data_IF_435840587105
#
_entry.id   IF_435840587105
#
_cell.length_a   1.000
_cell.length_b   1.000
_cell.length_c   1.000
_cell.angle_alpha   90.00
_cell.angle_beta   90.00
_cell.angle_gamma   90.00
#
_symmetry.space_group_name_H-M   'P 1'
#
loop_
_entity.id
_entity.type
_entity.pdbx_description
1 polymer ?
#
# COMPACT_ATOMS: atom_id res chain seq x y z
N UNK A 1 -10.27 2.86 -5.30
CA UNK A 1 -10.51 3.52 -6.13
C UNK A 1 -11.75 4.12 -7.04
N UNK A 2 -12.68 2.69 -7.03
CA UNK A 2 -14.33 2.88 -7.86
C UNK A 2 -14.61 3.26 -6.40
N UNK A 3 -14.46 3.17 -5.36
CA UNK A 3 -15.22 2.83 -4.37
C UNK A 3 -14.96 4.35 -3.73
N UNK A 4 -13.97 5.27 -4.08
CA UNK A 4 -13.78 6.33 -3.68
C UNK A 4 -13.76 7.33 -4.12
N UNK A 5 -13.65 7.16 -5.16
CA UNK A 5 -14.12 8.02 -6.39
C UNK A 5 -15.37 8.23 -7.03
N UNK A 6 -16.33 7.35 -6.80
CA UNK A 6 -17.42 6.53 -7.63
C UNK A 6 -17.03 6.48 -9.10
N UNK A 7 -18.34 5.61 -9.55
CA UNK A 7 -18.50 5.04 -10.89
C UNK A 7 -17.92 6.22 -12.14
N UNK A 8 -18.38 7.47 -12.16
CA UNK A 8 -17.64 8.53 -12.63
C UNK A 8 -16.70 9.14 -12.63
N UNK A 9 -16.50 9.38 -11.50
CA UNK A 9 -14.92 9.89 -11.00
C UNK A 9 -13.69 8.79 -11.54
N UNK A 10 -14.32 7.04 -11.28
CA UNK A 10 -13.11 6.25 -11.95
C UNK A 10 -13.28 6.37 -13.29
N UNK A 11 -14.55 6.32 -14.28
CA UNK A 11 -14.27 6.35 -15.45
C UNK A 11 -13.69 7.44 -15.95
N UNK A 12 -13.97 9.41 -15.61
CA UNK A 12 -13.12 10.23 -15.63
C UNK A 12 -11.48 9.83 -15.82
N UNK A 13 -11.00 9.39 -14.37
CA UNK A 13 -9.97 8.86 -14.14
C UNK A 13 -8.94 7.95 -15.54
N UNK A 14 -10.12 7.56 -15.60
CA UNK A 14 -9.36 6.42 -16.74
C UNK A 14 -9.06 6.82 -18.27
N UNK A 15 -10.10 7.87 -18.68
CA UNK A 15 -10.13 9.19 -19.64
C UNK A 15 -8.50 9.66 -19.67
N UNK A 16 -8.25 10.82 -18.34
CA UNK A 16 -7.41 11.61 -17.81
C UNK A 16 -5.95 10.98 -18.41
N UNK A 17 -6.10 9.44 -17.89
CA UNK A 17 -4.83 9.20 -17.83
C UNK A 17 -4.49 8.57 -19.17
N UNK A 18 -5.24 8.71 -20.07
CA UNK A 18 -4.90 8.98 -21.45
C UNK A 18 -4.67 10.50 -22.42
N UNK A 19 -4.25 11.00 -21.46
CA UNK A 19 -4.44 12.34 -21.96
C UNK A 19 -3.34 13.05 -20.49
N UNK A 20 -1.74 12.12 -20.87
CA UNK A 20 -0.94 12.08 -19.99
C UNK A 20 -0.37 13.81 -19.84
N UNK A 21 -0.22 14.43 -21.06
CA UNK A 21 0.24 15.73 -21.70
C UNK A 21 -0.78 16.75 -20.85
N UNK A 22 -1.99 16.15 -20.41
CA UNK A 22 -2.41 17.40 -19.50
C UNK A 22 -1.81 17.33 -17.62
N UNK A 23 -1.80 18.57 -17.58
CA UNK A 23 -1.92 17.92 -16.15
C UNK A 23 -2.76 17.28 -15.15
N UNK A 24 -4.11 17.47 -15.41
CA UNK A 24 -4.79 16.26 -15.48
C UNK A 24 -4.78 15.14 -15.14
N UNK A 25 -4.08 14.72 -16.42
CA UNK A 25 -3.33 13.54 -16.97
C UNK A 25 -2.30 12.95 -16.33
N UNK A 26 -1.63 13.89 -16.09
CA UNK A 26 -0.17 13.74 -15.08
C UNK A 26 -0.44 13.05 -13.33
N UNK A 27 -1.60 14.69 -13.27
CA UNK A 27 -2.25 13.98 -11.64
C UNK A 27 -2.90 12.24 -11.39
N UNK A 28 -3.40 12.30 -12.45
CA UNK A 28 -4.14 11.09 -13.24
C UNK A 28 -3.56 9.66 -12.84
N UNK A 29 -2.25 9.62 -13.81
CA UNK A 29 -1.08 8.93 -13.84
C UNK A 29 -0.56 8.55 -12.61
N UNK A 30 -0.17 9.66 -11.40
CA UNK A 30 0.60 9.80 -10.39
C UNK A 30 -0.82 9.29 -9.43
N UNK A 31 -1.83 9.68 -9.51
CA UNK A 31 -2.88 8.53 -8.63
C UNK A 31 -2.85 7.32 -9.01
N UNK A 32 -2.79 6.60 -10.09
CA UNK A 32 -2.65 5.77 -10.31
C UNK A 32 -1.39 4.42 -9.99
N UNK A 33 -0.08 5.30 -9.95
CA UNK A 33 0.87 4.82 -9.81
C UNK A 33 1.19 4.70 -8.18
N UNK A 34 0.91 5.55 -7.52
CA UNK A 34 0.84 5.71 -5.83
C UNK A 34 -0.17 4.84 -5.41
N UNK A 35 -1.28 4.52 -5.98
CA UNK A 35 -2.97 3.43 -5.57
C UNK A 35 -1.71 1.97 -5.92
N UNK A 36 -1.09 1.33 -6.58
CA UNK A 36 -1.04 0.21 -7.12
C UNK A 36 0.21 0.09 -6.36
N UNK A 37 1.19 1.31 -6.12
CA UNK A 37 2.51 0.87 -5.05
C UNK A 37 1.96 0.99 -3.25
N UNK A 38 1.04 1.55 -3.23
CA UNK A 38 -0.19 1.03 -1.97
C UNK A 38 -0.16 -0.16 -1.79
N UNK A 39 -1.10 -0.98 -2.74
CA UNK A 39 -1.63 -2.47 -2.93
C UNK A 39 -0.72 -3.28 -3.17
N UNK A 40 0.82 -2.91 -3.79
CA UNK A 40 1.87 -3.77 -3.80
C UNK A 40 2.34 -3.63 -1.95
N UNK A 41 2.53 -2.80 -1.18
CA UNK A 41 2.98 -2.51 -0.24
C UNK A 41 1.69 -3.40 1.16
N UNK A 42 0.54 -3.10 1.09
CA UNK A 42 -0.33 -3.43 1.65
C UNK A 42 0.03 -5.58 1.42
N UNK A 43 -0.05 -6.06 0.64
CA UNK A 43 0.33 -7.37 0.17
C UNK A 43 2.02 -7.72 0.50
N UNK A 44 2.87 -7.01 0.51
CA UNK A 44 3.68 -7.34 0.99
C UNK A 44 4.04 -7.25 2.77
N UNK A 45 3.39 -6.34 3.42
CA UNK A 45 3.26 -6.52 4.90
C UNK A 45 2.19 -7.58 5.40
N UNK A 46 1.09 -8.00 4.80
CA UNK A 46 0.39 -8.96 5.01
C UNK A 46 1.55 -10.25 4.78
N UNK A 47 1.96 -10.18 3.99
CA UNK A 47 3.21 -11.69 3.75
C UNK A 47 4.14 -11.77 4.66
N UNK A 48 4.75 -10.37 4.96
CA UNK A 48 5.29 -10.89 6.62
C UNK A 48 4.79 -10.73 7.61
N UNK A 49 3.48 -10.01 8.05
CA UNK A 49 2.86 -10.19 9.06
C UNK A 49 2.63 -12.18 9.17
N UNK A 50 2.19 -12.38 8.42
CA UNK A 50 1.71 -14.20 8.25
C UNK A 50 2.73 -14.86 8.41
N UNK A 51 3.87 -14.67 8.29
CA UNK A 51 5.52 -15.36 8.18
C UNK A 51 5.94 -14.90 9.56
N UNK A 52 5.67 -14.25 10.20
CA UNK A 52 5.95 -14.06 12.01
C UNK A 52 5.15 -14.37 12.59
N UNK A 53 3.61 -14.58 11.98
CA UNK A 53 2.76 -15.31 13.15
C UNK A 53 2.88 -16.42 13.08
N UNK A 54 3.44 -17.46 11.66
CA UNK A 54 3.58 -18.61 11.62
C UNK A 54 5.04 -19.01 12.23
N UNK A 55 5.69 -18.32 12.16
CA UNK A 55 7.13 -18.29 13.21
C UNK A 55 7.05 -18.19 14.78
N UNK A 56 6.23 -17.94 15.21
CA UNK A 56 5.41 -17.69 16.28
C UNK A 56 4.89 -18.82 17.27
N UNK A 57 3.53 -19.50 15.93
CA UNK A 57 3.27 -20.52 16.24
C UNK A 57 3.80 -22.15 16.24
N UNK A 58 5.16 -21.99 15.33
CA UNK A 58 6.28 -22.64 15.35
C UNK A 58 6.54 -22.57 16.58
N UNK A 59 7.34 -21.54 16.92
CA UNK A 59 8.18 -21.77 18.57
C UNK A 59 6.98 -21.63 19.56
N UNK A 60 6.19 -21.88 19.93
CA UNK A 60 5.29 -21.86 20.47
C UNK A 60 4.66 -23.44 20.46
N UNK A 61 4.56 -24.08 19.39
CA UNK A 61 4.00 -25.75 19.48
C UNK A 61 5.27 -26.18 19.72
N UNK A 62 6.76 -26.23 19.31
CA UNK A 62 7.76 -26.78 19.12
C UNK A 62 8.21 -27.05 19.96
N UNK A 63 9.40 -28.14 20.58
CA UNK A 63 10.18 -28.00 22.09
C UNK A 63 11.48 -28.26 21.94
N UNK A 64 11.54 -27.48 20.62
CA UNK A 64 13.14 -27.47 20.00
C UNK A 64 14.04 -26.44 20.76
N UNK A 65 15.11 -26.29 20.49
CA UNK A 65 15.70 -25.40 21.12
C UNK A 65 15.90 -24.16 20.58
N UNK A 66 15.74 -23.39 22.06
CA UNK A 66 14.98 -21.86 21.73
C UNK A 66 15.67 -20.90 20.96
N UNK A 67 16.71 -21.00 20.88
CA UNK A 67 17.83 -20.03 20.07
C UNK A 67 17.86 -19.61 18.82
N UNK A 68 17.03 -20.26 17.98
CA UNK A 68 16.93 -20.31 16.41
C UNK A 68 16.04 -19.53 16.36
N UNK A 69 14.97 -19.79 16.84
CA UNK A 69 13.60 -19.17 16.80
C UNK A 69 13.59 -17.73 17.09
N UNK A 70 13.96 -17.19 18.00
CA UNK A 70 13.87 -16.29 18.62
C UNK A 70 14.63 -14.95 17.61
N UNK A 71 15.69 -15.38 16.77
CA UNK A 71 16.43 -14.82 15.88
C UNK A 71 15.65 -14.67 14.84
N UNK A 72 14.76 -15.75 14.58
CA UNK A 72 13.78 -15.73 13.34
C UNK A 72 12.82 -14.56 13.53
N UNK A 73 12.36 -14.78 14.41
CA UNK A 73 10.96 -14.24 15.07
C UNK A 73 11.75 -12.20 14.74
N UNK A 74 12.35 -11.91 15.97
CA UNK A 74 13.25 -10.65 16.08
C UNK A 74 12.93 -10.03 14.47
N UNK A 75 13.66 -10.99 13.78
CA UNK A 75 13.53 -10.41 12.17
C UNK A 75 12.66 -10.12 11.60
N UNK A 76 11.61 -11.38 11.71
CA UNK A 76 10.40 -10.86 10.79
C UNK A 76 9.61 -9.91 11.55
N UNK A 77 9.03 -9.64 13.06
CA UNK A 77 8.66 -8.34 13.66
C UNK A 77 9.29 -7.18 12.86
N UNK A 78 10.83 -7.09 12.60
CA UNK A 78 11.35 -5.65 11.83
C UNK A 78 10.72 -5.38 10.80
N UNK A 79 10.80 -6.23 10.15
CA UNK A 79 10.43 -6.11 8.88
C UNK A 79 8.52 -6.11 8.71
N UNK A 80 8.44 -6.60 9.43
CA UNK A 80 6.62 -6.26 9.17
C UNK A 80 6.01 -4.44 9.74
N UNK A 81 7.28 -4.39 11.05
CA UNK A 81 7.05 -2.74 11.80
C UNK A 81 7.96 -1.53 10.29
N UNK A 82 9.39 -2.60 9.56
CA UNK A 82 9.72 -1.32 8.45
C UNK A 82 8.50 -1.41 7.36
N UNK A 83 8.08 -2.19 7.00
CA UNK A 83 7.18 -2.64 5.79
C UNK A 83 5.49 -1.70 6.35
N UNK A 84 5.10 -1.55 7.54
CA UNK A 84 4.01 -0.95 8.18
C UNK A 84 3.88 0.10 8.17
N UNK A 85 5.34 0.85 8.10
CA UNK A 85 5.84 2.45 8.48
C UNK A 85 6.07 3.20 6.97
N UNK A 86 6.35 2.42 5.95
CA UNK A 86 6.22 2.78 4.51
C UNK A 86 4.83 2.82 4.05
N UNK A 87 4.09 1.29 4.40
CA UNK A 87 2.63 1.24 3.84
C UNK A 87 2.03 2.02 3.99
N UNK A 88 1.95 3.02 5.53
CA UNK A 88 1.14 4.12 6.20
C UNK A 88 1.60 5.38 5.47
N UNK A 89 2.87 5.66 5.13
CA UNK A 89 3.60 6.60 4.64
C UNK A 89 3.16 6.69 3.04
N UNK A 90 2.72 5.49 2.40
CA UNK A 90 2.36 5.70 1.03
C UNK A 90 0.63 5.98 1.26
N UNK A 91 -0.09 5.29 1.84
CA UNK A 91 -1.13 5.50 2.07
C UNK A 91 -1.38 6.51 2.10
N UNK A 92 -0.73 7.81 3.34
CA UNK A 92 -0.81 9.43 3.24
C UNK A 92 -0.37 10.05 2.10
N UNK A 93 0.81 9.58 0.98
CA UNK A 93 0.90 10.46 -0.35
C UNK A 93 -0.35 9.84 -1.05
N UNK A 94 -1.20 8.41 -0.91
CA UNK A 94 -2.25 8.63 -1.35
C UNK A 94 -3.89 9.51 -1.28
N UNK A 95 -3.26 9.89 -0.39
CA UNK A 95 -4.79 10.69 0.13
C UNK A 95 -4.24 12.25 0.07
N UNK A 96 -3.05 12.45 -0.28
CA UNK A 96 -2.79 14.14 -0.62
C UNK A 96 -2.41 13.88 -2.11
N UNK A 97 -2.76 12.75 -3.18
CA UNK A 97 -2.87 12.64 -4.68
C UNK A 97 -4.20 12.48 -4.98
N UNK A 98 -5.01 11.94 -4.19
CA UNK A 98 -6.56 12.05 -4.79
C UNK A 98 -7.05 13.29 -4.23
N UNK A 99 -6.83 13.99 -2.69
CA UNK A 99 -7.62 15.12 -2.67
C UNK A 99 -7.09 16.14 -3.99
N UNK A 100 -5.48 15.97 -4.51
CA UNK A 100 -5.24 17.10 -5.46
C UNK A 100 -5.51 17.12 -6.82
N UNK A 101 -6.51 15.74 -6.82
CA UNK A 101 -6.74 15.23 -8.41
C UNK A 101 -8.06 15.87 -8.26
N UNK A 102 -8.92 15.90 -7.11
CA UNK A 102 -10.17 15.90 -6.81
C UNK A 102 -10.73 17.67 -7.05
N UNK A 103 -9.67 18.41 -6.43
CA UNK A 103 -9.75 19.74 -6.45
C UNK A 103 -9.50 19.94 -8.12
N UNK A 104 -8.55 19.43 -8.88
CA UNK A 104 -8.25 19.50 -10.08
C UNK A 104 -9.58 19.10 -11.15
N UNK A 105 -10.05 18.26 -10.64
CA UNK A 105 -11.39 17.95 -11.28
C UNK A 105 -12.97 19.25 -11.13
N UNK A 106 -12.24 19.62 -10.16
CA UNK A 106 -13.76 20.95 -9.89
C UNK A 106 -13.37 22.12 -10.08
N UNK A 107 -12.43 22.33 -10.86
CA UNK A 107 -11.69 23.64 -11.26
C UNK A 107 -11.47 24.05 -12.93
N UNK A 108 -12.22 22.55 -13.54
CA UNK A 108 -12.35 22.34 -14.68
C UNK A 108 -13.97 22.37 -15.35
#
# INVERSE_FOLDING_TARGET
MRTTLGDDGYIALRRHRQATHTALGTLAQLLCDTARETDRLHTTLRRHATNARDHLNDALTDQGPPHADATAILYSSRATELHAARYAQQMHQLDLVLDAYRTALLAV
#
